data_IF_279171548873
#
_entry.id   IF_279171548873
#
_cell.length_a   1.000
_cell.length_b   1.000
_cell.length_c   1.000
_cell.angle_alpha   90.00
_cell.angle_beta   90.00
_cell.angle_gamma   90.00
#
_symmetry.space_group_name_H-M   'P 1'
#
loop_
_entity.id
_entity.type
_entity.pdbx_description
1 polymer ?
#
# COMPACT_ATOMS: atom_id res chain seq x y z
N UNK A 1 24.88 0.56 20.19
CA UNK A 1 25.91 0.02 19.67
C UNK A 1 25.36 -0.64 18.10
N UNK A 2 24.66 -0.05 17.51
CA UNK A 2 23.30 -0.62 16.95
C UNK A 2 23.36 -0.28 15.15
N UNK A 3 23.47 0.98 15.01
CA UNK A 3 23.19 1.46 13.62
C UNK A 3 24.43 1.02 12.17
N UNK A 4 24.40 -0.20 12.79
CA UNK A 4 25.59 -0.67 11.38
C UNK A 4 24.73 -1.51 10.74
N UNK A 5 23.39 -2.14 11.60
CA UNK A 5 22.40 -3.10 10.51
C UNK A 5 21.31 -2.05 9.85
N UNK A 6 21.53 -1.27 10.46
CA UNK A 6 20.16 -0.30 9.70
C UNK A 6 21.04 0.10 8.16
N UNK A 7 22.21 0.06 8.02
CA UNK A 7 23.07 0.76 7.18
C UNK A 7 23.06 0.06 6.00
N UNK A 8 23.42 -1.23 6.40
CA UNK A 8 23.66 -2.67 5.44
C UNK A 8 22.73 -2.84 5.22
N UNK A 9 21.41 -2.86 5.28
CA UNK A 9 20.15 -3.27 5.05
C UNK A 9 19.14 -2.57 3.59
N UNK A 10 20.11 -1.20 3.38
CA UNK A 10 19.45 -0.22 2.64
C UNK A 10 20.26 -0.18 1.04
N UNK A 11 21.37 -0.68 1.17
CA UNK A 11 22.21 -0.90 0.27
C UNK A 11 21.79 -1.52 -1.09
N UNK A 12 21.36 -0.32 -2.55
CA UNK A 12 20.86 -0.41 -3.83
C UNK A 12 21.86 -1.48 -4.31
N UNK A 13 23.29 -1.16 -3.89
CA UNK A 13 24.86 -1.65 -4.94
C UNK A 13 25.91 -0.63 -4.13
N UNK A 14 26.99 -2.04 -4.22
CA UNK A 14 28.36 -1.99 -4.07
C UNK A 14 29.18 -1.78 -5.28
N UNK A 15 29.74 -0.46 -5.53
CA UNK A 15 30.54 -0.32 -6.43
C UNK A 15 32.21 -0.27 -5.76
N UNK A 16 33.40 -1.30 -6.56
CA UNK A 16 34.56 -1.18 -5.76
C UNK A 16 35.74 -1.27 -7.02
N UNK A 17 36.03 0.10 -6.76
CA UNK A 17 36.97 0.39 -8.13
C UNK A 17 38.11 0.31 -7.47
N UNK A 18 39.55 1.04 -7.55
CA UNK A 18 40.73 0.52 -7.08
C UNK A 18 41.12 1.05 -6.24
N UNK A 19 40.69 2.45 -5.66
CA UNK A 19 40.66 3.13 -4.59
C UNK A 19 39.52 3.82 -3.68
N UNK A 20 38.09 3.18 -4.12
CA UNK A 20 36.80 4.03 -3.87
C UNK A 20 36.08 2.85 -3.77
N UNK A 21 35.48 3.30 -2.44
CA UNK A 21 33.56 2.55 -2.00
C UNK A 21 32.88 2.91 -2.41
N UNK A 22 31.94 2.83 -3.46
CA UNK A 22 30.89 3.24 -3.23
C UNK A 22 29.02 2.66 -2.85
N UNK A 23 28.80 2.74 -2.44
CA UNK A 23 27.28 1.91 -1.05
C UNK A 23 26.51 2.85 -1.74
N UNK A 24 25.17 2.41 -2.46
CA UNK A 24 24.00 3.18 -2.72
C UNK A 24 23.61 3.09 -1.90
N UNK A 25 22.80 3.82 -0.75
CA UNK A 25 21.80 3.16 -0.24
C UNK A 25 20.26 4.07 -0.14
N UNK A 26 19.10 3.41 0.00
CA UNK A 26 17.90 4.56 0.76
C UNK A 26 17.77 4.94 1.98
N UNK A 27 17.54 6.20 2.36
CA UNK A 27 17.53 7.05 3.47
C UNK A 27 15.95 7.26 4.00
N UNK A 28 15.29 7.42 5.18
CA UNK A 28 14.15 7.81 5.42
C UNK A 28 14.29 9.30 4.78
N UNK A 29 15.49 9.58 5.28
CA UNK A 29 15.10 11.53 4.93
C UNK A 29 15.11 11.79 3.73
N UNK A 30 15.65 11.21 2.88
CA UNK A 30 15.41 11.64 1.55
C UNK A 30 14.30 11.49 0.71
N UNK A 31 13.00 10.80 1.79
CA UNK A 31 11.51 11.04 0.77
C UNK A 31 10.91 12.65 1.30
N UNK A 32 10.86 13.12 2.46
CA UNK A 32 10.72 14.36 2.29
C UNK A 32 10.88 15.33 0.76
N UNK A 33 11.66 14.59 0.13
CA UNK A 33 11.97 16.06 -1.27
C UNK A 33 11.30 14.93 -2.22
N UNK A 34 10.59 14.14 -2.18
CA UNK A 34 9.88 13.31 -3.44
C UNK A 34 8.44 13.28 -3.38
N UNK A 35 7.91 13.87 -1.71
CA UNK A 35 6.87 14.28 -1.73
C UNK A 35 5.73 15.51 -1.91
N UNK A 36 6.36 16.62 -2.93
CA UNK A 36 6.04 17.63 -3.33
C UNK A 36 4.71 17.84 -3.77
N UNK A 37 3.79 17.86 -2.73
CA UNK A 37 2.17 18.24 -3.14
C UNK A 37 2.06 19.82 -3.50
N UNK A 38 1.71 19.91 -4.35
CA UNK A 38 1.42 21.21 -4.18
C UNK A 38 -0.04 21.79 -3.73
N UNK A 39 0.06 22.87 -3.63
CA UNK A 39 -1.74 22.97 -2.83
C UNK A 39 -2.45 22.88 -3.91
N UNK A 40 -2.58 22.86 -4.76
CA UNK A 40 -4.15 21.97 -5.36
C UNK A 40 -3.75 20.52 -5.45
N UNK A 41 -3.31 20.05 -4.79
CA UNK A 41 -3.50 18.63 -4.09
C UNK A 41 -3.73 18.18 -2.88
N UNK A 42 -3.34 19.03 -2.40
CA UNK A 42 -3.73 18.95 -0.85
C UNK A 42 -5.30 19.70 -0.59
N UNK A 43 -5.56 20.81 -1.56
CA UNK A 43 -7.16 20.80 -1.37
C UNK A 43 -7.89 19.70 -1.78
N UNK A 44 -7.36 18.71 -2.58
CA UNK A 44 -7.73 17.84 -3.32
C UNK A 44 -8.03 16.59 -2.10
N UNK A 45 -6.94 16.39 -1.17
CA UNK A 45 -6.69 15.50 -0.04
C UNK A 45 -7.57 15.95 0.68
N UNK A 46 -7.97 17.39 1.17
CA UNK A 46 -9.16 17.78 2.11
C UNK A 46 -10.54 17.25 1.34
N UNK A 47 -10.52 17.83 0.36
CA UNK A 47 -11.77 17.39 -0.62
C UNK A 47 -12.44 15.82 0.00
N UNK A 48 -11.42 14.38 -0.60
CA UNK A 48 -11.53 13.56 0.06
C UNK A 48 -11.62 13.39 1.11
N UNK A 49 -11.07 13.41 2.39
CA UNK A 49 -11.20 13.53 3.62
C UNK A 49 -12.62 14.02 3.91
N UNK A 50 -13.06 15.48 3.38
CA UNK A 50 -14.49 15.41 3.83
C UNK A 50 -15.94 14.25 3.31
N UNK A 51 -15.02 14.08 2.59
CA UNK A 51 -16.43 12.73 1.55
C UNK A 51 -16.30 11.39 2.64
N UNK A 52 -14.80 11.21 2.66
CA UNK A 52 -14.89 9.96 3.24
C UNK A 52 -15.53 10.18 4.82
N UNK A 53 -15.74 11.04 5.53
CA UNK A 53 -16.02 11.40 6.90
C UNK A 53 -17.94 11.16 6.88
N UNK A 54 -18.33 11.85 5.72
CA UNK A 54 -19.55 11.27 5.19
C UNK A 54 -20.10 9.93 4.98
N UNK A 55 -18.74 9.08 4.51
CA UNK A 55 -19.49 7.87 3.90
C UNK A 55 -19.14 7.28 5.33
N UNK A 56 -18.09 7.56 6.13
CA UNK A 56 -17.93 6.75 7.68
C UNK A 56 -19.43 6.99 8.07
N UNK A 57 -19.84 8.22 8.25
CA UNK A 57 -20.76 8.73 9.33
C UNK A 57 -22.40 7.79 8.69
N UNK A 58 -22.34 7.06 7.28
CA UNK A 58 -23.32 6.63 6.74
C UNK A 58 -23.39 4.91 7.04
N UNK A 59 -22.35 4.93 7.29
CA UNK A 59 -21.30 3.08 7.61
C UNK A 59 -23.33 2.57 8.97
N UNK A 60 -23.19 1.46 8.16
CA UNK A 60 -24.31 1.10 9.38
C UNK A 60 -23.20 0.30 10.23
N UNK A 61 -23.26 0.25 11.58
CA UNK A 61 -22.35 0.00 12.65
C UNK A 61 -22.84 -1.95 12.82
N UNK A 62 -23.90 -2.54 12.49
CA UNK A 62 -24.19 -3.78 12.57
C UNK A 62 -22.92 -4.53 11.33
N UNK A 63 -22.68 -4.06 10.58
CA UNK A 63 -21.59 -4.27 9.47
C UNK A 63 -20.60 -4.22 9.64
N UNK A 64 -19.19 -5.33 9.20
CA UNK A 64 -17.82 -4.85 9.14
C UNK A 64 -17.71 -3.64 8.26
N UNK A 65 -17.14 -2.43 8.05
CA UNK A 65 -16.40 -1.39 7.26
C UNK A 65 -15.53 -2.35 6.16
N UNK A 66 -15.89 -2.55 4.71
CA UNK A 66 -15.39 -3.27 3.77
C UNK A 66 -14.22 -1.98 3.24
N UNK A 67 -13.32 -2.24 2.98
CA UNK A 67 -12.26 -1.50 2.51
C UNK A 67 -12.64 -0.91 0.98
N UNK A 68 -13.76 -1.71 0.01
CA UNK A 68 -14.41 -1.29 -1.07
C UNK A 68 -15.58 -0.08 -0.92
N UNK A 69 -15.98 -0.03 0.40
CA UNK A 69 -16.90 1.20 0.76
C UNK A 69 -16.35 2.23 1.07
N UNK A 70 -15.10 2.21 0.79
CA UNK A 70 -14.77 3.44 1.04
C UNK A 70 -13.77 3.86 -0.37
N UNK A 71 -13.14 2.82 -1.15
CA UNK A 71 -12.61 2.85 -2.35
C UNK A 71 -13.15 3.45 -3.26
N UNK A 72 -14.48 2.96 -3.42
CA UNK A 72 -15.38 2.80 -5.01
C UNK A 72 -15.54 4.14 -4.77
N UNK A 73 -16.44 4.71 -3.83
CA UNK A 73 -17.43 6.16 -3.93
C UNK A 73 -16.15 7.34 -3.73
N UNK A 74 -14.40 7.42 -3.73
CA UNK A 74 -13.63 8.36 -4.10
C UNK A 74 -13.28 8.00 -4.97
N UNK A 75 -12.64 7.10 -5.30
CA UNK A 75 -12.87 6.78 -6.88
C UNK A 75 -14.00 7.19 -8.01
N UNK A 76 -15.20 6.97 -7.61
CA UNK A 76 -16.37 7.26 -8.41
C UNK A 76 -16.17 9.16 -8.22
N UNK A 77 -15.62 9.81 -7.24
CA UNK A 77 -15.73 11.50 -6.96
C UNK A 77 -14.60 11.40 -7.59
N UNK A 78 -13.87 10.91 -7.92
CA UNK A 78 -12.35 11.11 -8.54
C UNK A 78 -12.19 11.30 -10.38
N UNK A 79 -13.52 10.14 -10.78
CA UNK A 79 -13.71 9.94 -11.95
C UNK A 79 -14.52 11.38 -12.41
N UNK A 80 -15.51 11.69 -11.74
CA UNK A 80 -16.41 12.84 -11.73
C UNK A 80 -15.84 13.96 -12.15
N UNK A 81 -15.11 14.35 -11.09
CA UNK A 81 -14.51 15.81 -11.19
C UNK A 81 -13.02 15.77 -11.83
N UNK A 82 -12.59 14.63 -12.15
CA UNK A 82 -10.71 14.63 -13.41
C UNK A 82 -10.76 14.88 -14.37
N UNK A 83 -10.93 15.06 -15.21
CA UNK A 83 -9.91 14.94 -16.67
C UNK A 83 -9.21 13.90 -17.10
N UNK A 84 -8.35 13.25 -17.80
CA UNK A 84 -6.91 12.75 -18.25
C UNK A 84 -5.87 13.47 -17.86
N UNK A 85 -5.74 15.09 -18.11
CA UNK A 85 -4.62 15.15 -17.37
C UNK A 85 -4.40 15.99 -15.99
N UNK A 86 -5.50 15.28 -15.23
CA UNK A 86 -5.50 15.58 -13.52
C UNK A 86 -5.71 14.15 -12.79
N UNK A 87 -6.04 13.14 -13.81
CA UNK A 87 -6.36 11.98 -12.69
C UNK A 87 -5.31 11.61 -12.29
N UNK A 88 -3.99 11.54 -12.38
CA UNK A 88 -2.78 10.91 -11.91
C UNK A 88 -3.06 12.05 -9.94
N UNK A 89 -3.04 13.16 -9.99
CA UNK A 89 -3.04 14.26 -8.86
C UNK A 89 -4.25 13.88 -8.19
N UNK A 90 -5.07 13.84 -9.11
CA UNK A 90 -6.75 12.90 -8.00
C UNK A 90 -6.34 11.73 -7.00
N UNK A 91 -5.98 10.69 -8.00
CA UNK A 91 -5.61 9.56 -7.32
C UNK A 91 -4.89 9.40 -6.43
N UNK A 92 -3.68 10.20 -6.43
CA UNK A 92 -3.10 10.41 -5.12
C UNK A 92 -3.49 11.05 -3.99
N UNK A 93 -4.47 11.85 -4.18
CA UNK A 93 -5.22 12.29 -3.40
C UNK A 93 -6.03 11.61 -2.78
N UNK A 94 -6.80 10.73 -3.25
CA UNK A 94 -7.81 9.66 -2.94
C UNK A 94 -7.28 8.61 -2.11
N UNK A 95 -5.78 7.93 -2.38
CA UNK A 95 -5.05 7.30 -1.59
C UNK A 95 -4.68 7.54 -0.34
N UNK A 96 -4.01 9.11 -0.54
CA UNK A 96 -3.39 9.63 0.57
C UNK A 96 -4.46 9.87 1.42
N UNK A 97 -5.88 10.03 1.07
CA UNK A 97 -7.16 10.80 2.25
C UNK A 97 -7.71 9.33 3.08
N UNK A 98 -7.67 8.44 2.25
CA UNK A 98 -8.03 6.90 2.56
C UNK A 98 -7.27 6.27 3.57
N UNK A 99 -5.34 6.48 3.66
CA UNK A 99 -4.28 6.09 4.30
C UNK A 99 -4.36 6.68 5.22
N UNK A 100 -5.00 8.06 5.79
CA UNK A 100 -5.03 8.72 6.94
C UNK A 100 -6.02 7.99 7.78
N UNK A 101 -7.14 7.86 6.97
CA UNK A 101 -7.99 7.01 7.74
C UNK A 101 -7.49 5.39 8.13
N UNK A 102 -7.09 4.77 7.59
CA UNK A 102 -6.37 3.29 7.47
C UNK A 102 -5.69 3.13 8.39
N UNK A 103 -4.80 3.81 8.33
CA UNK A 103 -3.05 3.84 8.55
C UNK A 103 -2.71 4.52 9.62
N UNK A 104 -3.59 5.90 9.52
CA UNK A 104 -3.96 6.52 10.74
C UNK A 104 -2.19 7.34 10.70
N UNK A 105 -1.99 7.03 12.33
CA UNK A 105 -0.43 8.16 12.70
C UNK A 105 0.76 7.22 11.72
N UNK A 106 0.30 5.59 11.46
CA UNK A 106 1.57 5.24 10.70
C UNK A 106 2.32 5.91 9.32
N UNK A 107 1.40 6.64 8.81
CA UNK A 107 1.49 7.11 7.18
C UNK A 107 2.25 8.80 7.68
N UNK A 108 1.21 9.06 8.64
CA UNK A 108 2.33 10.68 9.04
C UNK A 108 3.71 10.68 9.59
N UNK A 109 4.23 10.24 9.66
CA UNK A 109 5.71 9.89 9.57
C UNK A 109 6.14 10.32 7.38
N UNK A 110 5.38 9.97 6.78
CA UNK A 110 5.64 9.74 4.87
C UNK A 110 4.99 10.75 5.03
N UNK A 111 4.37 11.69 5.27
CA UNK A 111 3.64 13.08 4.71
C UNK A 111 3.97 14.15 5.14
N UNK A 112 4.33 15.38 4.43
CA UNK A 112 4.90 17.10 4.63
C UNK A 112 3.97 17.68 5.29
N UNK A 113 2.17 17.31 5.67
CA UNK A 113 1.86 17.84 6.46
C UNK A 113 0.78 17.41 7.33
N UNK A 114 0.15 17.65 8.33
CA UNK A 114 -0.65 16.82 9.04
C UNK A 114 -2.18 16.09 8.74
N UNK A 115 -2.47 14.90 8.46
CA UNK A 115 -3.65 14.77 8.53
C UNK A 115 -4.67 14.77 9.69
N UNK A 116 -5.70 15.68 9.24
CA UNK A 116 -6.59 16.10 10.59
C UNK A 116 -8.25 15.67 10.04
N UNK A 117 -8.25 14.63 9.35
CA UNK A 117 -9.43 13.30 9.27
C UNK A 117 -10.31 13.31 10.74
N UNK A 118 -10.57 14.07 11.46
CA UNK A 118 -11.32 13.87 12.47
C UNK A 118 -13.10 13.49 11.94
N UNK A 119 -12.80 11.87 12.21
CA UNK A 119 -14.30 11.55 12.14
C UNK A 119 -15.17 10.92 13.52
N UNK A 120 -16.25 11.42 13.84
CA UNK A 120 -17.14 11.02 14.44
C UNK A 120 -17.23 9.80 14.96
N UNK A 121 -17.42 8.75 14.49
CA UNK A 121 -17.20 7.67 14.29
C UNK A 121 -16.09 6.98 13.19
N UNK A 122 -15.85 5.65 13.91
CA UNK A 122 -14.43 5.25 13.87
C UNK A 122 -14.50 3.45 13.81
N UNK A 123 -14.62 2.96 12.47
CA UNK A 123 -14.79 1.66 11.96
C UNK A 123 -13.11 1.13 11.39
N UNK A 124 -12.38 0.35 12.02
CA UNK A 124 -12.17 -0.60 11.09
C UNK A 124 -12.18 -0.87 9.63
N UNK A 125 -11.63 -0.49 8.90
CA UNK A 125 -12.01 -0.93 7.32
C UNK A 125 -11.21 -2.36 7.06
N UNK A 126 -11.45 -2.94 6.77
CA UNK A 126 -11.07 -4.41 6.28
C UNK A 126 -11.25 -5.55 4.84
N UNK A 127 -10.45 -6.13 4.74
CA UNK A 127 -10.15 -7.04 3.71
C UNK A 127 -10.86 -8.09 4.02
N UNK A 128 -11.38 -9.52 3.60
CA UNK A 128 -11.59 -10.26 4.02
C UNK A 128 -11.89 -10.59 5.64
N UNK A 129 -12.69 -9.41 6.10
CA UNK A 129 -12.95 -9.34 7.68
C UNK A 129 -11.48 -9.12 8.25
N UNK A 130 -10.30 -8.72 7.67
CA UNK A 130 -8.99 -8.57 8.47
C UNK A 130 -8.59 -7.40 8.34
N UNK A 131 -8.37 -6.36 9.70
CA UNK A 131 -8.16 -4.94 9.39
C UNK A 131 -6.43 -4.79 8.92
N UNK A 132 -5.37 -5.54 9.49
CA UNK A 132 -4.16 -5.58 9.20
C UNK A 132 -4.08 -5.93 7.96
N UNK A 133 -5.24 -6.82 7.10
CA UNK A 133 -4.92 -6.78 5.70
C UNK A 133 -5.52 -5.46 4.54
N UNK A 134 -6.09 -4.64 4.97
CA UNK A 134 -6.61 -2.94 4.72
C UNK A 134 -5.40 -2.54 5.07
N UNK A 135 -5.11 -2.28 6.04
CA UNK A 135 -3.53 -1.51 6.38
C UNK A 135 -2.66 -1.88 5.13
N UNK A 136 -2.36 -2.91 5.45
CA UNK A 136 -0.63 -3.48 4.59
C UNK A 136 -1.30 -2.69 2.92
N UNK A 137 -2.46 -2.84 2.45
CA UNK A 137 -2.79 -2.57 0.95
C UNK A 137 -2.74 -1.13 0.84
N UNK A 138 -3.24 -0.52 1.99
CA UNK A 138 -3.51 1.07 1.72
C UNK A 138 -1.61 1.65 2.28
N UNK A 139 -1.14 0.84 2.75
CA UNK A 139 0.44 1.48 2.72
C UNK A 139 1.18 1.68 1.51
N UNK A 140 1.00 0.71 1.46
CA UNK A 140 1.63 0.05 0.08
C UNK A 140 1.69 0.80 -0.95
N UNK A 141 -0.10 0.94 -1.10
CA UNK A 141 -0.59 2.18 -2.69
C UNK A 141 -0.02 3.28 -2.39
N UNK A 142 -0.12 4.27 -1.13
CA UNK A 142 -0.21 5.29 -0.96
C UNK A 142 1.83 5.76 -1.12
N UNK A 143 2.77 4.64 -0.96
CA UNK A 143 3.74 4.73 -0.86
C UNK A 143 4.19 4.50 -2.35
N UNK A 144 3.64 3.49 -3.09
CA UNK A 144 3.40 3.75 -4.72
C UNK A 144 3.14 4.65 -5.07
N UNK A 145 2.33 5.00 -4.91
CA UNK A 145 1.50 6.34 -5.27
C UNK A 145 2.16 7.76 -5.33
N UNK A 146 3.17 7.22 -4.72
CA UNK A 146 3.67 9.07 -3.74
C UNK A 146 5.20 8.94 -4.38
N UNK A 147 5.66 7.38 -5.17
CA UNK A 147 7.12 7.73 -4.94
C UNK A 147 7.88 7.15 -4.61
N UNK A 148 7.48 6.35 -3.41
CA UNK A 148 8.25 5.63 -2.80
C UNK A 148 8.04 3.92 -2.46
N UNK A 149 7.64 3.75 -3.67
CA UNK A 149 7.74 2.31 -4.06
C UNK A 149 8.88 1.57 -3.08
N UNK A 150 9.76 1.48 -3.67
CA UNK A 150 10.91 0.68 -3.44
C UNK A 150 11.11 0.68 -1.62
N UNK A 151 10.87 1.34 -0.89
CA UNK A 151 10.21 1.52 0.56
C UNK A 151 9.30 0.52 0.91
N UNK A 152 8.10 0.56 0.39
CA UNK A 152 6.96 -0.15 0.38
C UNK A 152 7.23 -1.67 0.39
N UNK A 153 8.08 -2.35 -0.56
CA UNK A 153 8.41 -3.41 -1.14
C UNK A 153 9.61 -3.96 0.30
N UNK A 154 10.25 -2.66 0.51
CA UNK A 154 11.71 -3.47 1.75
C UNK A 154 10.60 -3.43 3.22
N UNK A 155 10.02 -2.40 3.53
CA UNK A 155 9.32 -2.61 4.50
C UNK A 155 8.28 -3.49 5.21
N UNK A 156 7.19 -4.20 3.75
CA UNK A 156 6.68 -5.14 4.04
C UNK A 156 7.35 -6.47 4.03
N UNK A 157 8.85 -6.83 3.47
CA UNK A 157 9.37 -7.82 3.79
C UNK A 157 9.88 -8.11 4.74
N UNK A 158 10.53 -7.22 5.19
CA UNK A 158 11.68 -6.91 6.51
C UNK A 158 10.18 -6.95 7.53
N UNK A 159 9.43 -6.38 7.58
CA UNK A 159 7.84 -6.74 8.63
C UNK A 159 7.80 -8.09 8.54
N UNK A 160 7.49 -9.15 7.67
CA UNK A 160 7.14 -10.32 7.84
C UNK A 160 8.73 -11.04 8.24
N UNK A 161 9.82 -11.34 8.06
CA UNK A 161 11.06 -11.66 8.62
C UNK A 161 10.96 -11.33 10.02
N UNK A 162 10.43 -10.07 10.49
CA UNK A 162 10.89 -9.62 11.94
C UNK A 162 9.36 -10.56 12.87
N UNK A 163 8.11 -10.50 12.51
CA UNK A 163 6.95 -11.22 13.02
C UNK A 163 7.53 -12.26 12.83
N UNK A 164 8.46 -13.02 11.81
CA UNK A 164 8.44 -14.60 12.01
C UNK A 164 9.64 -14.85 13.03
N UNK A 165 10.20 -14.09 13.53
CA UNK A 165 11.38 -14.06 14.78
C UNK A 165 10.47 -14.37 16.43
N UNK A 166 10.03 -12.91 16.11
CA UNK A 166 9.61 -12.23 17.83
C UNK A 166 7.87 -11.53 17.71
N UNK A 167 7.46 -12.12 16.44
CA UNK A 167 5.66 -11.41 16.49
C UNK A 167 4.74 -12.54 16.21
N UNK A 168 4.11 -12.25 15.35
CA UNK A 168 2.92 -13.07 15.18
C UNK A 168 3.00 -14.30 14.00
N UNK A 169 4.66 -14.49 13.33
CA UNK A 169 4.59 -15.19 12.32
C UNK A 169 5.11 -14.92 10.94
N UNK A 170 5.65 -14.94 10.29
CA UNK A 170 5.77 -14.84 8.63
C UNK A 170 4.12 -15.25 7.70
N UNK A 171 3.95 -14.68 7.07
CA UNK A 171 2.20 -14.15 6.66
C UNK A 171 2.57 -13.95 4.94
N UNK A 172 1.88 -14.96 3.85
CA UNK A 172 1.91 -14.17 2.65
C UNK A 172 0.41 -13.77 3.02
N UNK A 173 -0.07 -13.58 3.21
CA UNK A 173 -1.64 -12.81 3.16
C UNK A 173 -1.16 -11.42 3.37
N UNK A 174 -0.05 -11.02 4.17
CA UNK A 174 0.17 -9.61 4.52
C UNK A 174 1.10 -9.56 3.20
N UNK A 175 1.65 -10.16 2.78
CA UNK A 175 2.83 -10.04 1.39
C UNK A 175 1.60 -10.01 0.24
N UNK A 176 0.29 -10.99 0.31
CA UNK A 176 -0.57 -10.16 -0.53
C UNK A 176 -1.62 -9.09 -0.69
N UNK A 177 -1.32 -8.46 0.70
CA UNK A 177 -2.22 -7.40 0.81
C UNK A 177 -0.90 -5.97 0.32
N UNK A 178 0.18 -6.49 0.47
CA UNK A 178 1.29 -5.35 0.10
C UNK A 178 1.45 -5.44 -1.33
N UNK A 179 1.77 -6.16 -1.94
CA UNK A 179 1.89 -6.62 -3.55
C UNK A 179 0.54 -5.94 -3.88
N UNK A 180 -0.45 -6.40 -3.92
CA UNK A 180 -1.64 -5.65 -3.95
C UNK A 180 -1.85 -4.53 -4.32
N UNK A 181 -1.60 -3.68 -2.82
CA UNK A 181 -1.76 -2.60 -2.74
C UNK A 181 -0.59 -1.59 -3.69
N UNK A 182 0.66 -2.00 -3.72
CA UNK A 182 1.59 -1.47 -4.43
C UNK A 182 1.25 -1.81 -5.88
N UNK A 183 0.88 -2.50 -6.55
CA UNK A 183 0.77 -2.74 -7.69
C UNK A 183 -0.90 -1.84 -7.82
N UNK A 184 -1.77 -1.10 -7.14
CA UNK A 184 -2.71 -0.38 -7.06
C UNK A 184 -2.54 1.11 -7.21
N UNK A 185 -1.21 1.31 -6.81
CA UNK A 185 -0.67 2.54 -6.05
C UNK A 185 0.28 2.81 -7.97
N UNK A 186 0.79 1.51 -8.31
CA UNK A 186 1.93 2.12 -9.92
C UNK A 186 0.50 2.43 -10.73
N UNK A 187 -0.89 1.43 -10.86
CA UNK A 187 -1.44 1.39 -11.87
C UNK A 187 -2.00 3.26 -11.95
N UNK A 188 -2.48 3.49 -9.99
CA UNK A 188 -3.06 5.12 -9.87
C UNK A 188 -2.57 5.93 -10.53
N UNK A 189 -0.91 5.72 -10.90
CA UNK A 189 0.20 6.76 -11.62
C UNK A 189 0.81 6.16 -12.46
N UNK A 190 0.35 5.47 -13.28
CA UNK A 190 1.49 5.15 -14.63
C UNK A 190 1.46 5.93 -15.56
N UNK A 191 -0.02 6.41 -15.76
CA UNK A 191 0.19 7.12 -17.00
C UNK A 191 -1.15 7.91 -16.67
N UNK A 192 -1.81 9.37 -17.36
CA UNK A 192 -2.66 10.06 -17.22
C UNK A 192 -3.77 9.20 -17.39
N UNK A 193 -3.46 8.77 -19.04
CA UNK A 193 -4.66 7.54 -19.38
C UNK A 193 -4.90 6.30 -18.64
N UNK A 194 -4.13 5.60 -17.86
CA UNK A 194 -4.14 4.65 -17.10
C UNK A 194 -4.64 4.67 -15.82
N UNK A 195 -4.45 5.99 -15.15
CA UNK A 195 -4.70 6.38 -14.35
C UNK A 195 -6.39 6.83 -14.06
N UNK A 196 -7.00 7.76 -15.32
CA UNK A 196 -8.72 7.19 -15.44
C UNK A 196 -9.31 6.56 -15.93
N UNK A 197 -8.59 5.17 -16.67
CA UNK A 197 -9.07 4.09 -16.70
C UNK A 197 -8.98 3.14 -15.57
N UNK A 198 -8.85 3.60 -14.31
CA UNK A 198 -8.57 2.59 -12.82
C UNK A 198 -9.36 3.58 -12.20
N UNK A 199 -9.74 4.88 -12.25
CA UNK A 199 -10.60 5.74 -12.06
C UNK A 199 -12.41 4.89 -12.19
N UNK A 200 -12.71 4.68 -13.57
CA UNK A 200 -13.76 4.38 -13.95
C UNK A 200 -14.04 3.06 -13.72
N UNK A 201 -12.78 1.98 -13.70
CA UNK A 201 -12.96 0.45 -13.07
C UNK A 201 -13.24 0.26 -11.93
N UNK A 202 -12.65 1.29 -10.78
CA UNK A 202 -12.80 1.79 -9.49
C UNK A 202 -14.57 2.19 -8.98
N UNK A 203 -14.85 2.93 -9.94
CA UNK A 203 -16.03 2.79 -9.81
C UNK A 203 -17.22 2.30 -10.27
N UNK A 204 -16.82 1.49 -10.94
CA UNK A 204 -18.27 -0.16 -11.36
C UNK A 204 -17.52 -1.22 -10.93
N UNK A 205 -17.27 -1.12 -9.21
CA UNK A 205 -16.88 -2.31 -9.06
C UNK A 205 -17.47 -2.80 -7.78
N UNK A 206 -18.41 -4.50 -7.71
CA UNK A 206 -19.23 -4.71 -6.59
C UNK A 206 -18.75 -4.75 -5.27
N UNK A 207 -17.24 -5.23 -5.22
CA UNK A 207 -16.54 -5.12 -3.97
C UNK A 207 -14.94 -5.29 -3.99
N UNK A 208 -14.30 -5.96 -2.62
CA UNK A 208 -13.39 -5.77 -2.60
C UNK A 208 -12.52 -7.04 -3.34
N UNK A 209 -12.82 -8.05 -4.03
CA UNK A 209 -12.61 -8.59 -4.56
C UNK A 209 -12.21 -8.23 -6.48
N UNK A 210 -12.49 -7.40 -6.28
CA UNK A 210 -12.07 -6.38 -7.55
C UNK A 210 -10.26 -5.93 -7.64
N UNK A 211 -10.32 -5.80 -6.68
CA UNK A 211 -8.89 -4.94 -6.15
C UNK A 211 -8.36 -6.16 -5.44
N UNK A 212 -7.91 -6.82 -4.76
CA UNK A 212 -7.85 -8.18 -3.80
C UNK A 212 -7.74 -9.30 -4.29
N UNK A 213 -6.37 -9.81 -4.41
CA UNK A 213 -7.29 -11.53 -4.89
C UNK A 213 -8.10 -12.54 -4.04
N UNK A 214 -7.91 -13.90 -4.22
CA UNK A 214 -7.90 -14.61 -2.92
C UNK A 214 -6.57 -14.82 -2.56
N UNK A 215 -6.84 -15.15 -1.28
CA UNK A 215 -5.88 -15.43 -0.25
C UNK A 215 -5.48 -16.46 1.01
N UNK A 216 -7.17 -16.85 1.21
CA UNK A 216 -7.25 -17.68 2.43
C UNK A 216 -6.48 -19.11 2.50
N UNK A 217 -5.97 -19.66 1.00
CA UNK A 217 -5.56 -20.26 1.05
C UNK A 217 -3.77 -20.62 1.40
N UNK A 218 -3.16 -19.19 1.12
CA UNK A 218 -1.86 -18.72 1.38
C UNK A 218 -1.32 -18.99 2.88
N UNK A 219 0.00 -19.85 3.03
CA UNK A 219 0.53 -19.94 4.19
C UNK A 219 0.36 -18.59 4.98
N UNK A 220 0.51 -18.86 6.30
CA UNK A 220 0.31 -17.43 7.12
C UNK A 220 0.70 -18.10 8.82
N UNK A 221 1.56 -17.31 9.66
CA UNK A 221 1.64 -17.20 11.30
C UNK A 221 2.89 -18.70 11.30
N UNK A 222 3.90 -18.33 10.65
CA UNK A 222 4.75 -19.20 10.17
C UNK A 222 6.13 -18.64 11.63
N UNK A 223 6.53 -19.48 12.29
CA UNK A 223 7.17 -18.92 13.07
C UNK A 223 8.63 -19.15 12.10
N UNK A 224 9.83 -18.47 12.50
CA UNK A 224 11.02 -18.44 11.74
C UNK A 224 11.67 -19.71 11.17
N UNK A 225 11.88 -20.93 12.26
CA UNK A 225 12.06 -22.50 11.92
C UNK A 225 11.03 -22.97 11.27
N UNK A 226 9.63 -22.71 11.05
CA UNK A 226 8.86 -23.30 9.60
C UNK A 226 9.35 -22.83 8.73
N UNK A 227 9.47 -21.07 8.79
CA UNK A 227 9.83 -20.50 7.44
C UNK A 227 10.95 -20.84 6.88
N UNK A 228 12.12 -21.27 7.33
CA UNK A 228 13.59 -21.85 7.55
C UNK A 228 13.31 -23.04 6.48
N UNK A 229 12.79 -24.21 7.59
CA UNK A 229 12.06 -24.91 6.58
C UNK A 229 11.77 -25.43 5.15
N UNK A 230 10.70 -24.57 5.46
CA UNK A 230 9.74 -25.03 4.26
C UNK A 230 10.15 -24.03 3.15
N UNK A 231 10.56 -22.97 3.33
CA UNK A 231 10.81 -21.58 2.20
C UNK A 231 12.78 -21.52 2.20
N UNK A 232 13.60 -22.00 2.94
CA UNK A 232 15.17 -21.89 3.19
C UNK A 232 15.17 -20.55 3.55
N UNK A 233 14.83 -19.39 2.34
CA UNK A 233 15.07 -17.77 2.33
C UNK A 233 14.11 -17.17 1.26
N UNK A 234 14.75 -15.72 1.82
CA UNK A 234 13.69 -14.89 0.71
C UNK A 234 14.04 -14.90 -0.56
N UNK A 235 15.46 -15.17 -0.87
CA UNK A 235 15.80 -15.72 -2.46
C UNK A 235 16.05 -17.57 -2.53
N UNK A 236 14.98 -18.59 -2.31
CA UNK A 236 15.04 -19.62 -2.32
C UNK A 236 13.73 -19.63 -3.64
N UNK A 237 13.86 -20.24 -4.47
CA UNK A 237 12.65 -20.87 -5.46
C UNK A 237 11.90 -20.85 -4.99
N UNK A 238 11.60 -22.10 -3.72
CA UNK A 238 9.99 -22.01 -3.11
C UNK A 238 9.23 -20.77 -2.88
N UNK A 239 9.95 -20.10 -2.55
CA UNK A 239 9.49 -18.96 -1.80
C UNK A 239 9.73 -17.81 -3.21
N UNK A 240 10.00 -17.61 -3.91
CA UNK A 240 10.10 -16.94 -5.51
C UNK A 240 8.49 -17.15 -5.89
N UNK A 241 8.57 -18.70 -6.43
CA UNK A 241 7.01 -18.99 -6.72
C UNK A 241 6.25 -19.02 -6.12
N UNK A 242 5.55 -18.96 -4.90
CA UNK A 242 4.68 -18.63 -4.25
C UNK A 242 5.14 -16.80 -4.31
N UNK A 243 5.51 -16.07 -4.74
CA UNK A 243 5.36 -14.63 -4.90
C UNK A 243 4.76 -14.35 -5.92
N UNK A 244 5.54 -15.15 -7.15
CA UNK A 244 4.73 -15.05 -8.66
C UNK A 244 3.40 -15.88 -8.69
N UNK A 245 3.09 -16.57 -7.54
CA UNK A 245 1.68 -17.06 -7.98
C UNK A 245 0.85 -16.13 -7.01
N UNK A 246 1.09 -15.26 -6.13
CA UNK A 246 0.05 -14.16 -6.01
C UNK A 246 0.18 -12.73 -7.29
N UNK A 247 1.33 -12.49 -7.62
CA UNK A 247 1.58 -12.06 -8.58
C UNK A 247 0.59 -12.22 -9.63
N UNK A 248 0.70 -13.18 -10.24
CA UNK A 248 -0.51 -13.76 -11.00
C UNK A 248 -1.84 -13.46 -10.50
N UNK A 249 -2.18 -13.92 -9.60
CA UNK A 249 -3.81 -13.62 -8.85
C UNK A 249 -4.35 -11.95 -9.23
N UNK A 250 -3.06 -11.35 -9.29
CA UNK A 250 -3.01 -9.69 -8.80
C UNK A 250 -3.61 -9.56 -9.91
N UNK A 251 -2.59 -10.30 -11.06
CA UNK A 251 -2.66 -9.55 -12.53
C UNK A 251 -4.07 -9.95 -13.26
N UNK A 252 -4.88 -11.05 -12.71
CA UNK A 252 -6.04 -11.51 -13.49
C UNK A 252 -7.28 -10.68 -12.87
N UNK A 253 -7.34 -9.59 -11.69
CA UNK A 253 -8.10 -9.08 -10.87
C UNK A 253 -8.87 -8.15 -12.37
N UNK A 254 -9.72 -7.60 -11.61
CA UNK A 254 -10.72 -6.63 -12.88
C UNK A 254 -10.55 -5.50 -13.51
N UNK A 255 -9.73 -5.19 -12.40
CA UNK A 255 -9.23 -3.58 -12.11
C UNK A 255 -7.93 -3.31 -13.45
N UNK A 256 -7.67 -4.94 -13.50
CA UNK A 256 -6.61 -4.56 -14.52
C UNK A 256 -6.70 -4.95 -16.04
N UNK A 257 -7.98 -5.33 -16.15
CA UNK A 257 -8.07 -6.24 -17.44
C UNK A 257 -8.99 -5.27 -18.24
#
# INVERSE_FOLDING_TARGET
KDYYILAAQHIRGIQISNKQLTISYTSPKNLNNKLSLNDKNYQSVIFYQQHLSNIIAQHDPKWRLSLAELLQPLFKFAYQRSTINTAIAENRAVLIAISSYVNKNEIQAFLPFKLGLETQKNYPASLYRRTDMAKHFMISAVLAATGAETLAHILGQEKELNDAKQGSGFSFIDLAGDRAGLRFGKTAIASPTEARKLQKRMFNIKDYTAFMPEVRDLPENMSHTVFKQQYDSIYSAKYQNMLKKIDQRIAQLVIYQ
#
